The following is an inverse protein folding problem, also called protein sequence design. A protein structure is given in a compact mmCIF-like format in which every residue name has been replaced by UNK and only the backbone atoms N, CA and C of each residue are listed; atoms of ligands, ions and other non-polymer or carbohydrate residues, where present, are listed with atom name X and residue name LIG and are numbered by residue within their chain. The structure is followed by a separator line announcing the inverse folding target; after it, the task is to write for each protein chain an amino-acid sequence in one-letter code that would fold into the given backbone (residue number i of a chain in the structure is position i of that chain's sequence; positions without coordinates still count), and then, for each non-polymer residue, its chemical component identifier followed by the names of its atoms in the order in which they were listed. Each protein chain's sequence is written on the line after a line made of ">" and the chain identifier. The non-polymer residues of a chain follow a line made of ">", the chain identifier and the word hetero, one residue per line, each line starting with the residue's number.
data_IF_244570409159
#
_entry.id   IF_244570409159
#
_cell.length_a   1.000
_cell.length_b   1.000
_cell.length_c   1.000
_cell.angle_alpha   90.00
_cell.angle_beta   90.00
_cell.angle_gamma   90.00
#
_symmetry.space_group_name_H-M   'P 1'
#
loop_
_entity.id
_entity.type
_entity.pdbx_description
1 polymer ?
#
# COMPACT_ATOMS: atom_id res chain seq x y z
N UNK A 1 -18.11 -16.10 -6.13
CA UNK A 1 -17.23 -15.07 -7.15
C UNK A 1 -18.41 -14.30 -7.83
N UNK A 2 -18.80 -15.24 -9.04
CA UNK A 2 -19.91 -14.82 -9.69
C UNK A 2 -21.07 -13.82 -9.10
N UNK A 3 -21.27 -14.80 -8.23
CA UNK A 3 -22.53 -14.10 -7.11
C UNK A 3 -22.02 -12.44 -6.82
N UNK A 4 -21.13 -12.70 -5.58
CA UNK A 4 -20.31 -11.76 -5.37
C UNK A 4 -20.29 -10.40 -6.09
N UNK A 5 -19.56 -10.55 -7.63
CA UNK A 5 -19.43 -9.88 -8.43
C UNK A 5 -20.58 -9.15 -9.57
N UNK A 6 -21.93 -9.91 -9.70
CA UNK A 6 -23.17 -9.35 -9.55
C UNK A 6 -22.87 -10.14 -10.85
N UNK A 7 -21.92 -10.99 -11.67
CA UNK A 7 -22.03 -11.49 -13.03
C UNK A 7 -22.69 -12.87 -13.34
N UNK A 8 -23.25 -13.13 -14.22
CA UNK A 8 -24.20 -14.38 -14.85
C UNK A 8 -22.88 -15.75 -13.84
N UNK A 9 -23.63 -16.77 -13.82
CA UNK A 9 -22.92 -18.22 -13.54
C UNK A 9 -21.62 -18.01 -14.12
N UNK A 10 -20.47 -18.36 -13.84
CA UNK A 10 -19.40 -18.83 -15.10
C UNK A 10 -18.34 -18.15 -15.69
N UNK A 11 -18.85 -16.82 -15.30
CA UNK A 11 -17.44 -15.56 -15.75
C UNK A 11 -16.70 -15.59 -15.29
N UNK A 12 -16.29 -15.68 -14.00
CA UNK A 12 -15.27 -16.39 -13.28
C UNK A 12 -14.27 -17.29 -14.24
N UNK A 13 -14.64 -18.42 -14.69
CA UNK A 13 -14.04 -19.74 -15.11
C UNK A 13 -13.78 -19.10 -16.85
N UNK A 14 -14.17 -17.81 -16.98
CA UNK A 14 -14.06 -17.81 -18.79
C UNK A 14 -12.49 -16.58 -18.06
N UNK A 15 -12.39 -16.16 -17.03
CA UNK A 15 -11.65 -14.74 -17.12
C UNK A 15 -10.25 -15.96 -16.14
N UNK A 16 -10.48 -16.72 -15.62
CA UNK A 16 -9.56 -17.15 -14.37
C UNK A 16 -9.35 -18.24 -14.72
N UNK A 17 -7.91 -19.26 -15.04
CA UNK A 17 -7.85 -20.58 -15.46
C UNK A 17 -8.27 -21.34 -14.09
N UNK A 18 -7.87 -21.08 -12.86
CA UNK A 18 -7.92 -21.35 -11.70
C UNK A 18 -8.08 -20.48 -10.21
N UNK A 19 -8.34 -20.62 -9.60
CA UNK A 19 -7.94 -19.85 -8.30
C UNK A 19 -6.64 -19.51 -7.83
N UNK A 20 -5.51 -19.80 -8.21
CA UNK A 20 -4.11 -19.29 -8.00
C UNK A 20 -3.94 -17.98 -9.24
N UNK A 21 -4.37 -18.30 -10.46
CA UNK A 21 -4.54 -17.20 -11.54
C UNK A 21 -5.05 -16.52 -10.87
N UNK A 22 -6.46 -16.60 -10.31
CA UNK A 22 -7.20 -15.13 -9.65
C UNK A 22 -6.20 -14.16 -8.63
N UNK A 23 -5.81 -15.43 -7.91
CA UNK A 23 -4.95 -14.71 -6.62
C UNK A 23 -3.74 -13.30 -7.04
N UNK A 24 -3.37 -14.62 -8.05
CA UNK A 24 -2.05 -14.10 -8.73
C UNK A 24 -2.11 -12.52 -9.44
N UNK A 25 -3.45 -12.62 -10.12
CA UNK A 25 -3.89 -11.43 -11.09
C UNK A 25 -4.60 -10.14 -10.01
N UNK A 26 -5.01 -10.74 -8.96
CA UNK A 26 -5.32 -9.40 -8.08
C UNK A 26 -4.18 -9.08 -7.00
N UNK A 27 -3.47 -9.80 -7.10
CA UNK A 27 -1.73 -9.57 -6.55
C UNK A 27 -0.74 -8.56 -7.32
N UNK A 28 -1.21 -8.39 -8.83
CA UNK A 28 -0.94 -7.59 -9.59
C UNK A 28 -1.86 -6.24 -9.37
N UNK A 29 -2.95 -6.40 -9.45
CA UNK A 29 -4.29 -5.18 -9.51
C UNK A 29 -3.94 -4.16 -8.01
N UNK A 30 -3.45 -5.07 -6.65
CA UNK A 30 -3.72 -4.49 -5.52
C UNK A 30 -3.32 -3.21 -5.21
N UNK A 31 -1.75 -3.30 -6.21
CA UNK A 31 -0.87 -1.77 -6.23
C UNK A 31 -1.67 -1.08 -6.77
N UNK A 32 -2.52 -0.90 -8.08
CA UNK A 32 -2.93 0.20 -9.23
C UNK A 32 -4.10 0.25 -7.90
N UNK A 33 -4.92 0.04 -7.81
CA UNK A 33 -6.12 -0.16 -6.79
C UNK A 33 -5.45 0.99 -5.75
N UNK A 34 -4.41 0.63 -4.84
CA UNK A 34 -4.02 1.60 -3.84
C UNK A 34 -3.15 2.67 -3.78
N UNK A 35 -2.94 3.15 -5.18
CA UNK A 35 -2.13 4.06 -5.68
C UNK A 35 -2.48 5.62 -5.50
N UNK A 36 -2.33 6.58 -5.03
CA UNK A 36 -2.99 7.69 -5.17
C UNK A 36 -2.88 8.27 -6.58
N UNK A 37 -4.33 8.85 -6.64
CA UNK A 37 -4.48 9.60 -7.88
C UNK A 37 -3.43 10.66 -8.53
N UNK A 38 -2.99 10.54 -9.37
CA UNK A 38 -2.09 11.60 -10.17
C UNK A 38 -2.11 12.86 -9.97
N UNK A 39 -3.25 13.54 -9.98
CA UNK A 39 -3.74 14.92 -9.54
C UNK A 39 -3.61 15.12 -7.78
N UNK A 40 -4.12 14.38 -7.28
CA UNK A 40 -3.53 14.47 -5.75
C UNK A 40 -2.01 14.58 -5.04
N UNK A 41 -1.65 13.37 -5.97
CA UNK A 41 -0.09 13.86 -6.17
C UNK A 41 0.40 14.65 -6.52
N UNK A 42 0.27 15.36 -7.83
CA UNK A 42 1.06 16.31 -8.27
C UNK A 42 0.70 17.67 -7.56
N UNK A 43 -0.75 17.53 -6.88
CA UNK A 43 -0.73 19.04 -6.13
C UNK A 43 -0.15 18.96 -4.88
N UNK A 44 0.02 17.26 -4.30
CA UNK A 44 0.87 17.58 -3.10
C UNK A 44 2.43 17.99 -3.23
N UNK A 45 2.92 17.06 -4.51
CA UNK A 45 4.10 17.50 -4.70
C UNK A 45 4.62 19.00 -5.34
N UNK A 46 3.72 19.89 -5.59
CA UNK A 46 4.22 21.36 -5.80
C UNK A 46 4.93 21.87 -4.68
N UNK A 47 4.95 21.46 -3.74
CA UNK A 47 5.41 22.56 -2.02
C UNK A 47 6.88 21.90 -2.07
N UNK A 48 8.00 22.40 -1.43
CA UNK A 48 9.34 22.62 -1.17
C UNK A 48 9.22 20.90 -0.81
N UNK A 49 10.63 20.46 -1.69
CA UNK A 49 10.78 18.91 -0.96
C UNK A 49 11.66 18.98 0.07
N UNK A 50 11.18 19.26 1.23
CA UNK A 50 11.33 18.73 2.56
C UNK A 50 11.02 18.01 3.76
N UNK A 51 10.99 17.73 4.70
CA UNK A 51 10.51 16.63 5.76
C UNK A 51 9.15 16.98 5.92
N UNK A 52 9.03 18.26 5.81
CA UNK A 52 6.92 18.32 5.85
C UNK A 52 6.77 18.13 4.57
N UNK A 53 6.89 17.73 3.53
CA UNK A 53 6.84 17.36 2.65
C UNK A 53 6.36 15.60 2.58
N UNK A 54 7.57 15.19 3.18
CA UNK A 54 7.41 13.77 3.34
C UNK A 54 6.55 13.45 4.21
N UNK A 55 6.29 14.33 5.47
CA UNK A 55 4.61 14.07 6.56
C UNK A 55 3.70 14.12 6.03
N UNK A 56 3.60 14.91 5.18
CA UNK A 56 1.90 15.13 4.15
C UNK A 56 1.79 13.82 3.12
N UNK A 57 2.67 13.45 2.29
CA UNK A 57 2.77 12.23 1.95
C UNK A 57 2.26 11.16 2.54
N UNK A 58 2.83 10.81 3.71
CA UNK A 58 2.73 9.88 4.44
C UNK A 58 1.05 9.99 5.47
N UNK A 59 0.55 11.19 5.64
CA UNK A 59 -0.60 11.79 6.15
C UNK A 59 -1.68 11.50 5.15
N UNK A 60 -1.38 11.64 3.87
CA UNK A 60 -2.23 11.55 2.18
C UNK A 60 -2.35 9.76 2.24
N UNK A 61 -1.18 8.95 3.04
CA UNK A 61 -1.55 7.70 2.58
C UNK A 61 -2.19 7.18 4.00
N UNK A 62 -2.25 7.89 5.24
CA UNK A 62 -3.27 7.30 6.04
C UNK A 62 -4.52 7.41 6.08
N UNK A 63 -4.69 8.64 4.98
CA UNK A 63 -6.17 9.02 4.44
C UNK A 63 -6.95 8.41 3.57
N UNK A 64 -6.36 7.95 2.75
CA UNK A 64 -6.33 7.22 1.51
C UNK A 64 -6.90 5.58 2.44
N UNK A 65 -5.96 5.23 3.46
CA UNK A 65 -6.84 4.03 3.78
C UNK A 65 -8.00 4.01 4.55
N UNK A 66 -8.64 4.80 5.01
CA UNK A 66 -9.84 5.11 5.63
C UNK A 66 -11.07 4.77 4.43
N UNK A 67 -10.28 5.37 3.00
CA UNK A 67 -11.37 5.72 1.83
C UNK A 67 -11.33 4.11 1.78
N UNK A 68 -10.57 3.32 1.22
CA UNK A 68 -10.29 1.62 0.67
C UNK A 68 -9.93 0.91 1.64
N UNK A 69 -10.59 0.51 2.63
CA UNK A 69 -10.38 -0.08 3.96
C UNK A 69 -10.09 -1.46 3.38
N UNK A 70 -10.87 -1.98 2.59
CA UNK A 70 -11.61 -3.45 1.98
C UNK A 70 -10.39 -3.70 1.18
N UNK A 71 -9.32 -2.80 0.26
CA UNK A 71 -8.76 -3.04 -0.37
C UNK A 71 -7.36 -3.15 0.23
N UNK A 72 -6.93 -2.35 1.43
CA UNK A 72 -6.08 -3.29 2.00
C UNK A 72 -5.75 -4.17 2.81
N UNK A 73 -7.22 -5.02 3.83
CA UNK A 73 -7.93 -6.00 4.00
C UNK A 73 -7.39 -6.99 2.67
N UNK A 74 -7.54 -6.85 2.28
CA UNK A 74 -7.55 -8.01 0.97
C UNK A 74 -5.80 -7.83 0.75
N UNK A 75 -5.54 -6.94 0.84
CA UNK A 75 -3.89 -7.06 0.68
C UNK A 75 -3.15 -7.90 1.88
N UNK A 76 -3.71 -7.51 3.18
CA UNK A 76 -3.32 -8.92 4.42
C UNK A 76 -3.75 -10.02 4.05
N UNK A 77 -4.61 -10.23 3.49
CA UNK A 77 -5.26 -12.14 2.95
C UNK A 77 -4.37 -12.01 2.05
N UNK A 78 -4.08 -11.45 1.33
CA UNK A 78 -3.28 -11.98 0.14
C UNK A 78 -1.66 -12.43 0.84
N UNK A 79 -1.18 -11.46 1.55
CA UNK A 79 0.13 -11.41 2.19
C UNK A 79 -0.06 -13.46 3.24
N UNK A 80 -1.00 -13.29 3.53
CA UNK A 80 -1.08 -14.45 4.53
C UNK A 80 -1.32 -16.01 3.51
N UNK A 81 -2.11 -15.60 2.86
CA UNK A 81 -2.45 -17.09 1.56
C UNK A 81 -1.04 -17.09 1.03
N UNK A 82 0.04 -16.03 0.86
CA UNK A 82 0.84 -16.21 0.05
C UNK A 82 2.50 -17.30 0.77
N UNK A 83 2.01 -17.31 1.80
CA UNK A 83 3.14 -18.11 2.71
C UNK A 83 2.75 -19.95 2.43
N UNK A 84 1.65 -19.81 2.03
CA UNK A 84 1.22 -21.51 1.55
C UNK A 84 1.45 -21.64 -0.19
N UNK A 85 1.37 -20.71 -0.86
CA UNK A 85 0.98 -20.79 -2.48
C UNK A 85 2.57 -20.45 -2.70
N UNK A 86 3.56 -20.79 -3.22
CA UNK A 86 4.83 -20.62 -4.08
C UNK A 86 4.63 -19.55 -4.87
N UNK A 87 3.76 -19.78 -5.84
CA UNK A 87 3.36 -19.24 -7.36
C UNK A 87 2.95 -17.78 -6.73
N UNK A 88 1.91 -17.45 -5.85
CA UNK A 88 1.96 -16.39 -5.01
C UNK A 88 2.56 -15.76 -4.69
N UNK A 89 3.20 -16.25 -3.54
CA UNK A 89 4.39 -15.59 -2.80
C UNK A 89 5.32 -14.85 -4.08
N UNK A 90 5.65 -16.19 -5.26
CA UNK A 90 6.87 -15.04 -6.30
C UNK A 90 6.09 -13.81 -6.61
N UNK A 91 4.85 -14.13 -7.48
CA UNK A 91 3.97 -13.09 -8.00
C UNK A 91 3.47 -11.59 -7.02
N UNK A 92 3.39 -12.06 -6.14
CA UNK A 92 3.48 -10.76 -4.68
C UNK A 92 4.66 -10.37 -4.78
N UNK A 93 5.79 -11.19 -4.06
CA UNK A 93 6.97 -10.91 -3.47
C UNK A 93 7.41 -9.55 -5.12
N UNK A 94 7.38 -10.04 -6.09
CA UNK A 94 8.00 -9.15 -7.40
C UNK A 94 7.23 -7.71 -7.21
N UNK A 95 5.75 -7.82 -7.11
CA UNK A 95 4.78 -6.88 -7.09
C UNK A 95 5.31 -6.06 -6.27
N UNK A 96 5.50 -6.12 -5.29
CA UNK A 96 5.70 -5.07 -3.92
C UNK A 96 7.03 -4.71 -4.08
N UNK A 97 7.97 -5.65 -4.11
CA UNK A 97 9.67 -5.29 -4.55
C UNK A 97 9.81 -4.32 -5.57
N UNK A 98 8.99 -4.21 -6.48
CA UNK A 98 8.79 -3.44 -7.94
C UNK A 98 8.58 -1.57 -7.60
N UNK A 99 7.30 -2.00 -6.77
CA UNK A 99 6.56 -0.46 -5.79
C UNK A 99 7.70 -0.04 -4.59
N UNK A 100 7.99 -0.70 -4.02
CA UNK A 100 9.28 -0.31 -3.23
C UNK A 100 10.43 0.07 -4.20
N UNK A 101 10.87 -0.13 -5.30
CA UNK A 101 11.84 -0.07 -5.66
C UNK A 101 11.63 1.62 -6.30
N UNK A 102 9.52 1.80 -6.92
CA UNK A 102 10.09 2.91 -7.43
C UNK A 102 9.51 3.95 -6.54
N UNK A 103 9.35 3.36 -4.85
CA UNK A 103 9.22 4.69 -4.06
C UNK A 103 10.60 5.25 -3.87
N UNK A 104 11.57 4.40 -3.74
CA UNK A 104 12.40 4.82 -3.67
C UNK A 104 13.46 6.04 -4.59
N UNK A 105 12.89 5.43 -6.00
CA UNK A 105 13.58 6.57 -6.91
C UNK A 105 12.65 7.54 -6.89
N UNK A 106 11.22 7.54 -7.10
CA UNK A 106 10.18 8.29 -6.86
C UNK A 106 11.21 9.32 -5.27
N UNK A 107 11.47 9.13 -4.42
CA UNK A 107 11.95 10.07 -3.16
C UNK A 107 13.18 10.65 -3.51
N UNK A 108 13.73 9.71 -4.03
CA UNK A 108 15.32 10.45 -4.51
C UNK A 108 15.31 11.16 -5.61
N UNK A 109 14.50 11.51 -7.11
CA UNK A 109 14.58 12.01 -7.73
C UNK A 109 13.73 13.15 -7.55
N UNK A 110 12.88 13.43 -6.81
CA UNK A 110 12.22 14.74 -6.24
C UNK A 110 13.17 15.05 -4.93
N UNK A 111 14.33 14.74 -4.53
CA UNK A 111 15.03 14.91 -4.17
C UNK A 111 14.69 15.63 -2.75
N UNK A 112 13.39 14.54 -2.36
CA UNK A 112 13.23 14.20 -0.91
C UNK A 112 14.28 14.30 0.29
N UNK A 113 14.32 14.87 1.75
CA UNK A 113 15.53 14.53 2.54
C UNK A 113 15.64 12.67 2.73
N UNK A 114 16.64 12.74 2.80
CA UNK A 114 17.05 11.19 2.99
C UNK A 114 17.49 10.46 2.22
N UNK A 115 17.95 9.19 2.40
CA UNK A 115 18.06 8.10 1.21
C UNK A 115 17.15 6.96 1.28
N UNK A 116 17.57 5.95 0.56
CA UNK A 116 17.40 4.47 0.14
C UNK A 116 16.98 4.11 1.80
N UNK A 117 17.65 3.75 2.67
CA UNK A 117 16.86 3.19 3.80
C UNK A 117 16.23 4.64 4.34
N UNK A 118 15.93 5.27 4.61
CA UNK A 118 14.91 6.57 4.77
C UNK A 118 13.75 5.71 4.20
N UNK A 119 13.38 5.51 2.98
CA UNK A 119 12.18 5.11 2.46
C UNK A 119 11.74 4.10 2.73
N UNK A 120 12.53 2.68 2.98
CA UNK A 120 12.31 1.65 3.13
C UNK A 120 12.07 1.42 4.68
N UNK A 121 12.19 2.31 5.44
CA UNK A 121 12.46 2.61 6.95
C UNK A 121 10.71 2.85 7.19
N UNK A 122 10.31 4.16 6.63
CA UNK A 122 9.18 4.82 6.24
C UNK A 122 7.81 3.57 5.78
N UNK A 123 8.67 2.60 4.57
CA UNK A 123 7.36 1.75 4.11
C UNK A 123 7.44 0.56 4.98
N UNK A 124 8.17 0.25 6.02
CA UNK A 124 7.58 -0.58 7.08
C UNK A 124 7.11 -0.14 8.10
N UNK A 125 7.50 1.07 9.02
CA UNK A 125 6.67 1.92 9.66
C UNK A 125 5.17 2.22 9.60
N UNK A 126 4.86 2.40 7.94
CA UNK A 126 3.62 2.86 7.09
C UNK A 126 2.71 1.38 7.58
N UNK A 127 3.83 0.19 7.08
CA UNK A 127 2.67 -0.82 6.74
C UNK A 127 2.22 -1.74 7.97
N UNK A 128 3.26 -1.08 8.91
CA UNK A 128 3.26 -1.91 10.81
C UNK A 128 1.82 -1.23 11.16
N UNK A 129 1.48 0.47 11.00
CA UNK A 129 0.83 0.67 11.38
C UNK A 129 -0.72 0.69 10.70
N UNK A 130 -0.59 0.39 9.16
CA UNK A 130 -2.22 -0.15 8.38
C UNK A 130 -2.38 -1.21 9.07
N UNK A 131 -1.59 -2.06 9.47
CA UNK A 131 -2.10 -3.38 9.76
C UNK A 131 -2.68 -3.12 11.31
N UNK A 132 -1.88 -2.42 12.21
CA UNK A 132 -2.63 -2.28 13.67
C UNK A 132 -4.10 -1.23 13.51
N UNK A 133 -3.99 -0.32 12.75
CA UNK A 133 -5.40 0.37 11.99
C UNK A 133 -6.62 -0.24 12.02
N UNK A 134 -6.18 -1.55 10.79
CA UNK A 134 -7.10 -2.09 10.22
C UNK A 134 -7.53 -2.97 11.16
N UNK A 135 -6.68 -3.79 11.86
CA UNK A 135 -7.23 -4.81 12.76
C UNK A 135 -7.82 -4.21 14.29
N UNK A 136 -7.09 -3.34 14.84
CA UNK A 136 -7.17 -3.24 16.39
C UNK A 136 -6.88 -1.54 16.23
N UNK A 137 -7.97 -0.98 16.32
CA UNK A 137 -7.64 0.67 16.08
C UNK A 137 -7.69 0.65 17.51
N UNK A 138 -8.11 -0.03 18.24
CA UNK A 138 -7.92 1.02 19.86
C UNK A 138 -6.79 0.72 20.55
N UNK A 139 -6.05 0.28 19.83
CA UNK A 139 -4.92 -0.07 19.83
C UNK A 139 -3.81 1.53 20.31
N UNK A 140 -4.00 2.42 19.07
CA UNK A 140 -3.15 3.08 18.63
C UNK A 140 -4.08 4.06 17.89
N UNK A 141 -4.63 5.32 18.71
CA UNK A 141 -5.63 5.94 18.23
C UNK A 141 -5.12 6.94 17.16
N UNK A 142 -5.96 7.40 15.68
CA UNK A 142 -5.89 8.12 15.00
C UNK A 142 -4.81 9.24 14.59
N UNK A 143 -4.99 9.80 15.61
CA UNK A 143 -4.09 11.25 16.39
C UNK A 143 -2.76 10.70 17.45
N UNK A 144 -2.82 9.74 17.97
CA UNK A 144 -1.29 9.39 17.82
C UNK A 144 -0.98 8.53 16.69
N UNK A 145 -1.82 8.21 16.04
CA UNK A 145 -0.56 7.47 14.75
C UNK A 145 -0.12 8.76 13.88
N UNK A 146 -0.81 10.09 13.85
CA UNK A 146 -0.15 11.34 12.96
C UNK A 146 0.55 11.65 13.63
N UNK A 147 0.48 11.92 15.41
CA UNK A 147 1.83 12.23 16.08
C UNK A 147 3.06 11.51 15.50
N UNK A 148 3.13 10.03 15.95
CA UNK A 148 4.03 9.24 15.25
C UNK A 148 4.90 8.92 13.51
N UNK A 149 3.95 9.66 13.06
CA UNK A 149 4.44 10.02 11.66
C UNK A 149 4.74 11.25 11.61
N UNK A 150 4.97 12.40 12.29
CA UNK A 150 5.74 13.11 12.76
C UNK A 150 6.99 13.40 13.34
N UNK A 151 7.27 11.85 14.51
CA UNK A 151 8.22 11.78 14.88
C UNK A 151 9.15 10.76 14.15
N UNK A 152 8.66 10.16 13.42
CA UNK A 152 9.25 9.23 12.33
C UNK A 152 10.21 9.84 11.28
N UNK A 153 9.31 10.88 10.88
CA UNK A 153 10.23 11.79 9.53
C UNK A 153 11.43 12.44 10.42
N UNK A 154 10.90 13.41 11.59
CA UNK A 154 11.92 14.13 12.13
C UNK A 154 13.64 13.14 12.77
N UNK A 155 13.35 11.97 13.00
CA UNK A 155 14.43 11.27 12.96
C UNK A 155 15.16 10.62 11.40
N UNK A 156 14.23 10.61 10.55
CA UNK A 156 15.08 10.21 8.95
C UNK A 156 16.13 11.78 8.61
#
# INVERSE_FOLDING_TARGET
>A
MDQEAGVPGGTASNYFANRDDLLRQVGEYVHVRLAPSAQRLAKTMAAPPDKSLVERLLRDLLERLQVDRTGYLALLELRLEATRRPELQAALTKTISDNLEQNVRFHLDAGLPGDRTTVVSLYLAMSGMIVEHLTLPEVLPEDEMKELITALVDRT
#
